data_IF_545480955256
#
_entry.id   IF_545480955256
#
_cell.length_a   1.000
_cell.length_b   1.000
_cell.length_c   1.000
_cell.angle_alpha   90.00
_cell.angle_beta   90.00
_cell.angle_gamma   90.00
#
_symmetry.space_group_name_H-M   'P 1'
#
loop_
_entity.id
_entity.type
_entity.pdbx_description
1 polymer ?
#
# COMPACT_ATOMS: atom_id res chain seq x y z
N UNK A 1 19.86 -0.14 8.47
CA UNK A 1 18.84 -1.26 9.03
C UNK A 1 17.66 -1.08 9.68
N UNK A 2 16.55 -1.00 9.35
CA UNK A 2 15.40 -0.94 9.93
C UNK A 2 14.47 -2.10 11.00
N UNK A 3 14.56 -2.31 12.06
CA UNK A 3 13.93 -2.82 12.93
C UNK A 3 12.66 -3.52 13.10
N UNK A 4 12.47 -4.36 12.43
CA UNK A 4 11.43 -4.81 12.36
C UNK A 4 10.05 -5.01 12.73
N UNK A 5 10.36 -5.18 14.43
CA UNK A 5 9.24 -4.59 15.04
C UNK A 5 8.85 -3.55 15.50
N UNK A 6 9.41 -2.22 15.51
CA UNK A 6 9.18 -0.95 14.75
C UNK A 6 8.59 -0.97 13.65
N UNK A 7 8.82 -1.38 12.64
CA UNK A 7 8.28 -1.31 11.46
C UNK A 7 7.30 -1.78 11.31
N UNK A 8 6.90 -2.74 12.01
CA UNK A 8 5.20 -3.59 11.60
C UNK A 8 4.69 -3.27 13.45
N UNK A 9 5.21 -2.40 14.24
CA UNK A 9 4.36 -1.73 15.03
C UNK A 9 3.59 -0.47 14.56
N UNK A 10 4.73 0.21 13.68
CA UNK A 10 4.37 1.47 12.90
C UNK A 10 3.15 1.36 12.30
N UNK A 11 3.11 0.07 10.99
CA UNK A 11 2.11 -0.27 10.21
C UNK A 11 0.90 -0.57 10.97
N UNK A 12 0.83 -1.35 11.95
CA UNK A 12 -0.13 -1.80 12.26
C UNK A 12 -0.92 -0.60 13.12
N UNK A 13 -0.18 0.25 13.94
CA UNK A 13 -1.27 1.46 13.98
C UNK A 13 -2.28 1.93 13.20
N UNK A 14 -2.29 1.81 11.44
CA UNK A 14 -2.58 2.65 10.88
C UNK A 14 -4.07 1.19 10.60
N UNK A 15 -4.31 0.36 10.86
CA UNK A 15 -5.15 -0.45 11.31
C UNK A 15 -6.61 0.17 11.76
N UNK A 16 -8.18 -0.03 11.33
CA UNK A 16 -9.09 0.16 12.16
C UNK A 16 -9.78 1.72 11.93
N UNK A 17 -8.99 2.44 10.79
CA UNK A 17 -8.70 3.63 10.83
C UNK A 17 -9.61 4.44 9.82
N UNK A 18 -10.73 3.26 8.86
CA UNK A 18 -11.37 3.30 7.91
C UNK A 18 -10.61 4.26 6.50
N UNK A 19 -9.55 3.76 6.65
CA UNK A 19 -8.32 4.50 5.29
C UNK A 19 -8.76 4.56 3.93
N UNK A 20 -9.10 5.41 3.05
CA UNK A 20 -9.85 4.84 2.05
C UNK A 20 -8.34 4.93 1.11
N UNK A 21 -8.72 3.72 -0.09
CA UNK A 21 -7.65 3.50 -0.83
C UNK A 21 -7.67 4.49 -2.07
N UNK A 22 -6.49 5.15 -2.56
CA UNK A 22 -6.48 6.13 -3.43
C UNK A 22 -5.32 6.00 -3.92
N UNK A 23 -5.01 5.59 -5.16
CA UNK A 23 -3.90 5.90 -6.08
C UNK A 23 -3.11 7.38 -6.02
N UNK A 24 -1.56 7.19 -5.39
CA UNK A 24 -1.04 8.62 -5.40
C UNK A 24 -1.24 9.33 -4.05
N UNK A 25 -1.86 8.90 -3.42
CA UNK A 25 -2.21 9.56 -1.99
C UNK A 25 -1.34 8.52 -0.79
N UNK A 26 -0.76 9.90 -0.02
CA UNK A 26 -0.58 9.46 1.31
C UNK A 26 0.95 9.27 1.31
N UNK A 27 1.78 8.96 2.34
CA UNK A 27 3.17 8.56 2.92
C UNK A 27 4.25 9.35 1.86
N UNK A 28 3.35 10.90 1.70
CA UNK A 28 4.59 12.05 1.25
C UNK A 28 5.17 12.49 2.12
N UNK A 29 5.21 12.88 3.84
CA UNK A 29 5.70 12.93 4.83
C UNK A 29 6.04 11.20 5.59
N UNK A 30 7.27 11.19 5.86
CA UNK A 30 7.28 10.15 6.46
C UNK A 30 7.67 10.39 8.04
N UNK A 31 7.67 11.61 8.38
CA UNK A 31 7.57 12.20 9.57
C UNK A 31 5.96 12.38 10.04
N UNK A 32 4.99 12.24 9.51
CA UNK A 32 3.79 12.56 9.91
C UNK A 32 2.97 11.39 10.58
N UNK A 33 2.45 11.55 11.50
CA UNK A 33 1.61 10.76 12.50
C UNK A 33 0.67 9.67 11.74
N UNK A 34 0.75 9.98 10.76
CA UNK A 34 -0.21 8.87 9.61
C UNK A 34 0.14 8.75 8.47
N UNK A 35 -0.04 7.86 7.37
CA UNK A 35 0.17 7.34 6.23
C UNK A 35 -0.60 8.64 5.37
N UNK A 36 -1.32 9.34 6.45
CA UNK A 36 -2.44 9.46 4.89
C UNK A 36 -2.42 10.73 4.41
N UNK A 37 -3.19 11.35 3.59
CA UNK A 37 -3.76 12.65 2.46
C UNK A 37 -4.74 12.82 2.97
N UNK A 38 -5.61 14.04 3.26
CA UNK A 38 -6.83 14.10 3.37
C UNK A 38 -7.41 14.00 1.75
N UNK A 39 -8.15 13.92 1.30
CA UNK A 39 -8.73 13.42 -0.06
C UNK A 39 -9.67 14.12 -0.37
N UNK A 40 -10.44 15.28 -0.87
CA UNK A 40 -11.71 15.91 -1.07
C UNK A 40 -12.51 14.91 -2.13
N UNK A 41 -12.88 13.65 -2.00
CA UNK A 41 -13.26 12.59 -2.89
C UNK A 41 -14.72 13.45 -3.17
N UNK A 42 -15.60 14.18 -2.56
CA UNK A 42 -16.50 14.77 -3.04
C UNK A 42 -16.52 15.55 -4.07
N UNK A 43 -15.16 16.68 -4.26
CA UNK A 43 -14.75 17.36 -5.43
C UNK A 43 -14.29 16.49 -6.68
N UNK A 44 -13.57 15.41 -6.26
CA UNK A 44 -12.58 13.87 -7.15
C UNK A 44 -14.02 13.27 -7.96
N UNK A 45 -14.52 13.19 -7.32
CA UNK A 45 -15.83 12.18 -7.62
C UNK A 45 -16.37 12.65 -9.08
N UNK A 46 -17.06 13.86 -9.32
CA UNK A 46 -17.68 14.21 -10.73
C UNK A 46 -16.38 13.92 -12.10
N UNK A 47 -15.08 14.10 -11.27
CA UNK A 47 -14.32 13.89 -12.73
C UNK A 47 -13.76 12.35 -12.75
N UNK A 48 -14.08 11.63 -11.90
CA UNK A 48 -13.99 9.76 -12.19
C UNK A 48 -15.33 9.55 -13.44
N UNK A 49 -14.23 8.47 -14.00
CA UNK A 49 -14.87 7.65 -15.56
C UNK A 49 -16.65 7.28 -14.76
N UNK A 50 -17.45 7.74 -16.00
CA UNK A 50 -18.78 6.99 -15.11
C UNK A 50 -18.73 5.44 -15.32
N UNK A 51 -18.27 4.43 -15.77
CA UNK A 51 -18.18 3.20 -15.06
C UNK A 51 -17.40 2.76 -13.69
N UNK A 52 -15.92 3.98 -13.82
CA UNK A 52 -15.55 3.61 -12.48
C UNK A 52 -16.73 4.24 -11.70
N UNK A 53 -17.20 5.61 -11.54
CA UNK A 53 -18.17 5.65 -10.87
C UNK A 53 -19.27 4.79 -10.10
N UNK A 54 -19.31 4.04 -11.26
CA UNK A 54 -20.59 3.19 -11.37
C UNK A 54 -20.23 1.88 -10.30
N UNK A 55 -19.16 1.29 -10.69
CA UNK A 55 -18.15 0.50 -10.02
C UNK A 55 -18.15 0.81 -8.00
N UNK A 56 -17.63 1.50 -7.83
CA UNK A 56 -17.33 2.51 -7.07
C UNK A 56 -18.18 2.66 -5.84
N UNK A 57 -19.22 3.18 -6.24
CA UNK A 57 -20.72 3.81 -5.00
C UNK A 57 -20.83 2.72 -4.76
N UNK A 58 -21.16 1.56 -4.82
CA UNK A 58 -21.49 0.54 -3.91
C UNK A 58 -20.77 -0.17 -2.44
N UNK A 59 -19.34 0.27 -3.15
CA UNK A 59 -18.48 0.32 -1.86
C UNK A 59 -18.14 1.23 -0.93
N UNK A 60 -18.43 2.27 -1.64
CA UNK A 60 -18.69 3.59 -1.30
C UNK A 60 -19.96 4.19 -0.29
N UNK A 61 -21.13 3.63 -0.28
CA UNK A 61 -22.05 3.42 0.12
C UNK A 61 -22.10 2.13 1.56
N UNK A 62 -21.23 0.95 1.08
CA UNK A 62 -21.02 0.33 2.05
C UNK A 62 -19.95 0.61 3.16
N UNK A 63 -19.34 1.62 2.75
CA UNK A 63 -18.71 2.35 3.83
C UNK A 63 -19.26 3.06 4.11
N UNK A 64 -19.97 3.84 4.50
CA UNK A 64 -20.95 4.95 4.63
C UNK A 64 -20.72 6.29 4.30
N UNK A 65 -20.33 6.24 3.39
CA UNK A 65 -19.37 7.16 2.24
C UNK A 65 -20.38 7.58 1.40
N UNK A 66 -21.05 9.03 1.41
CA UNK A 66 -21.77 9.52 0.23
C UNK A 66 -20.80 10.36 -0.89
N UNK A 67 -20.31 9.66 -1.73
CA UNK A 67 -19.48 10.50 -2.59
C UNK A 67 -19.88 11.53 -3.41
N UNK A 68 -20.85 11.72 -3.12
CA UNK A 68 -21.74 13.07 -4.01
C UNK A 68 -21.86 14.10 -3.40
N UNK A 69 -21.71 14.16 -1.97
CA UNK A 69 -21.35 15.12 -1.11
C UNK A 69 -20.41 15.91 -1.51
N UNK A 70 -20.54 17.14 -1.51
CA UNK A 70 -19.41 17.94 -2.55
C UNK A 70 -18.24 18.43 -1.04
N UNK A 71 -18.65 18.37 -0.41
CA UNK A 71 -17.58 18.19 1.20
C UNK A 71 -17.45 17.36 1.61
N UNK A 72 -17.41 16.18 1.45
CA UNK A 72 -17.03 15.11 1.57
C UNK A 72 -15.35 14.73 1.33
N UNK A 73 -14.50 14.84 2.78
CA UNK A 73 -12.73 14.64 2.97
C UNK A 73 -12.57 13.29 3.36
N UNK A 74 -12.02 12.75 2.96
CA UNK A 74 -11.73 11.59 4.00
C UNK A 74 -9.94 11.20 3.89
N UNK A 75 -9.50 10.09 4.92
CA UNK A 75 -8.40 10.03 4.86
C UNK A 75 -8.26 9.30 3.87
N UNK A 76 -6.80 9.24 2.83
CA UNK A 76 -7.10 8.23 1.98
C UNK A 76 -5.41 8.01 1.79
N UNK A 77 -4.85 6.73 1.17
CA UNK A 77 -3.40 6.49 1.30
C UNK A 77 -3.31 5.20 -0.48
N UNK A 78 -2.29 4.89 -0.90
CA UNK A 78 -2.07 3.88 -1.31
C UNK A 78 -1.07 2.42 -0.59
N UNK A 79 -0.87 1.48 -1.48
CA UNK A 79 0.23 0.60 -1.03
C UNK A 79 1.37 0.74 -1.39
N UNK A 80 1.99 1.70 -1.77
CA UNK A 80 3.40 2.13 -2.19
C UNK A 80 3.56 3.77 -0.90
N UNK A 81 2.64 4.41 -0.30
CA UNK A 81 2.54 5.70 0.12
C UNK A 81 2.71 5.08 1.47
N UNK A 82 1.64 3.79 2.14
CA UNK A 82 1.68 3.05 3.10
C UNK A 82 3.19 2.61 3.39
N UNK A 83 4.00 1.98 2.63
CA UNK A 83 5.23 1.11 2.75
C UNK A 83 6.12 2.33 3.02
N UNK A 84 5.90 3.15 1.94
CA UNK A 84 7.02 4.49 2.74
C UNK A 84 6.78 4.94 4.00
N UNK A 85 6.19 5.17 4.07
CA UNK A 85 5.39 5.99 5.88
C UNK A 85 6.23 4.72 7.10
N UNK A 86 6.05 3.71 6.45
CA UNK A 86 6.19 2.44 7.60
C UNK A 86 7.02 2.44 7.88
N UNK A 87 8.56 2.41 6.71
CA UNK A 87 9.55 2.02 6.31
C UNK A 87 10.42 3.86 7.02
N UNK A 88 9.77 4.95 7.62
CA UNK A 88 10.11 6.42 7.67
C UNK A 88 10.70 6.83 6.57
N UNK A 89 10.17 6.49 5.20
CA UNK A 89 11.25 7.18 4.01
C UNK A 89 10.18 7.88 3.06
N UNK A 90 10.93 8.72 2.76
CA UNK A 90 10.36 10.02 1.43
C UNK A 90 9.78 9.17 0.40
N UNK A 91 8.55 9.18 -0.03
CA UNK A 91 7.99 8.89 -1.78
C UNK A 91 8.93 9.54 -2.31
N UNK A 92 8.92 10.62 -2.38
CA UNK A 92 9.64 11.31 -3.44
C UNK A 92 11.36 11.45 -3.11
N UNK A 93 12.17 10.70 -3.51
CA UNK A 93 13.86 10.57 -3.48
C UNK A 93 14.06 12.27 -3.92
N UNK A 94 15.45 12.28 -3.12
CA UNK A 94 16.23 13.50 -3.51
C UNK A 94 16.48 13.57 -5.17
N UNK A 95 16.85 12.98 -5.47
CA UNK A 95 16.56 13.11 -7.38
C UNK A 95 15.37 13.24 -8.10
N UNK A 96 14.10 12.92 -7.57
CA UNK A 96 13.03 13.51 -7.93
C UNK A 96 11.90 12.21 -8.15
N UNK A 97 12.81 11.00 -7.84
CA UNK A 97 12.31 9.79 -8.36
C UNK A 97 10.94 9.90 -7.62
N UNK A 98 9.78 9.07 -8.16
CA UNK A 98 8.39 8.56 -7.38
C UNK A 98 9.16 7.23 -6.56
N UNK A 99 8.74 6.83 -5.64
CA UNK A 99 8.97 5.23 -5.15
C UNK A 99 7.76 4.86 -5.44
N UNK A 100 7.61 4.32 -6.70
CA UNK A 100 5.71 3.14 -6.67
C UNK A 100 6.47 1.63 -6.59
N UNK A 101 5.15 0.78 -6.54
CA UNK A 101 5.57 -0.38 -6.80
C UNK A 101 6.35 -1.19 -7.77
N UNK A 102 6.17 -0.39 -8.77
CA UNK A 102 7.68 -0.75 -10.08
C UNK A 102 8.70 -0.43 -10.08
N UNK A 103 9.07 0.96 -9.04
CA UNK A 103 10.60 1.53 -9.22
C UNK A 103 10.98 0.40 -8.36
N UNK A 104 10.00 -0.23 -7.29
CA UNK A 104 10.83 -0.51 -5.96
C UNK A 104 11.19 -2.56 -6.34
N UNK A 105 10.26 -2.84 -6.99
CA UNK A 105 10.65 -4.11 -8.04
C UNK A 105 11.33 -4.17 -8.51
N UNK A 106 11.76 -2.83 -9.56
CA UNK A 106 12.74 -3.18 -10.75
C UNK A 106 14.12 -2.99 -10.23
N UNK A 107 14.45 -2.04 -8.50
CA UNK A 107 15.70 -1.88 -7.71
C UNK A 107 15.67 -3.43 -7.26
N UNK A 108 14.98 -4.30 -6.53
CA UNK A 108 14.60 -5.37 -5.78
C UNK A 108 15.71 -6.24 -7.34
N UNK A 109 14.72 -6.20 -8.33
CA UNK A 109 15.24 -7.33 -9.37
C UNK A 109 16.10 -7.43 -9.97
N UNK A 110 16.76 -6.03 -9.72
CA UNK A 110 17.91 -5.18 -10.26
C UNK A 110 19.27 -5.08 -9.85
N UNK A 111 19.41 -3.35 -10.13
CA UNK A 111 20.18 -2.98 -9.02
C UNK A 111 20.24 -3.00 -7.63
N UNK A 112 19.80 -3.42 -7.16
CA UNK A 112 19.52 -3.44 -5.73
C UNK A 112 20.18 -2.51 -4.69
N UNK A 113 19.80 -1.43 -5.04
CA UNK A 113 20.25 -0.50 -4.36
C UNK A 113 20.34 0.31 -2.77
N UNK A 114 18.87 0.07 -3.08
CA UNK A 114 18.04 0.37 -1.38
C UNK A 114 17.20 -0.65 -1.08
N UNK A 115 16.49 -1.46 -2.31
CA UNK A 115 15.73 -2.70 -2.09
C UNK A 115 16.56 -3.88 -2.88
N UNK A 116 17.17 -5.09 -1.54
CA UNK A 116 17.85 -6.23 -1.90
C UNK A 116 16.90 -7.32 -1.75
N UNK A 117 16.87 -8.17 -2.77
CA UNK A 117 15.66 -9.10 -3.06
C UNK A 117 16.09 -10.07 -1.96
N UNK A 118 15.21 -10.97 -1.93
CA UNK A 118 15.49 -12.09 -0.62
C UNK A 118 14.43 -13.75 -1.31
N UNK A 119 15.15 -14.31 -1.81
CA UNK A 119 14.53 -15.57 -1.97
C UNK A 119 13.42 -15.91 -0.74
N UNK A 120 14.00 -15.60 0.36
CA UNK A 120 12.66 -16.24 1.30
C UNK A 120 12.56 -15.19 2.11
N UNK A 121 11.64 -14.97 2.53
CA UNK A 121 10.63 -14.05 3.25
C UNK A 121 11.37 -14.09 4.54
N UNK A 122 11.28 -13.14 5.14
CA UNK A 122 11.21 -12.66 6.92
C UNK A 122 10.53 -11.60 7.20
N UNK A 123 10.12 -11.71 8.78
CA UNK A 123 9.34 -10.58 9.21
C UNK A 123 10.17 -9.28 8.96
N UNK A 124 9.23 -8.47 8.50
CA UNK A 124 10.21 -7.10 8.03
C UNK A 124 10.14 -6.94 7.10
N UNK A 125 10.31 -7.88 6.11
CA UNK A 125 10.69 -7.79 4.26
C UNK A 125 9.33 -7.42 4.16
N UNK A 126 9.33 -7.31 2.72
CA UNK A 126 8.80 -6.17 1.77
C UNK A 126 7.85 -7.67 0.94
N UNK A 127 7.00 -7.86 0.23
CA UNK A 127 6.20 -8.19 -0.74
C UNK A 127 5.95 -7.27 -1.85
N UNK A 128 6.29 -7.66 -2.73
CA UNK A 128 6.47 -6.81 -4.10
C UNK A 128 5.69 -7.92 -5.30
N UNK A 129 4.67 -6.87 -6.28
CA UNK A 129 5.02 -7.14 -7.79
C UNK A 129 4.77 -6.00 -8.38
N UNK A 130 5.28 -5.75 -9.79
CA UNK A 130 4.97 -4.71 -10.38
C UNK A 130 3.91 -4.74 -10.98
N UNK A 131 3.25 -3.73 -11.68
CA UNK A 131 1.87 -3.18 -12.39
C UNK A 131 1.87 -4.57 -13.94
N UNK A 132 1.05 -5.26 -13.74
CA UNK A 132 0.79 -6.69 -14.72
C UNK A 132 -0.03 -5.83 -15.75
N UNK A 133 0.45 -6.27 -16.92
CA UNK A 133 -0.22 -5.79 -18.46
C UNK A 133 -1.79 -5.06 -18.41
N UNK A 134 -2.50 -6.20 -17.79
CA UNK A 134 -3.98 -5.84 -17.95
C UNK A 134 -5.05 -5.00 -16.95
N UNK A 135 -3.92 -4.67 -15.76
CA UNK A 135 -3.96 -4.01 -14.45
C UNK A 135 -3.07 -1.74 -14.36
N UNK A 136 -3.74 -1.44 -13.37
CA UNK A 136 -3.71 -0.12 -13.52
C UNK A 136 -2.29 0.17 -12.68
N UNK A 137 -2.18 -0.82 -11.51
CA UNK A 137 -1.16 -0.41 -10.31
C UNK A 137 -0.56 -2.25 -10.14
N UNK A 138 0.38 -1.83 -9.91
CA UNK A 138 1.13 -3.54 -9.26
C UNK A 138 0.76 -3.47 -7.48
N UNK A 139 1.11 -4.17 -6.44
CA UNK A 139 1.17 -4.05 -5.45
C UNK A 139 1.94 -4.12 -4.15
N UNK A 140 2.04 -3.82 -3.29
CA UNK A 140 3.14 -4.24 -2.18
C UNK A 140 2.73 -4.10 -0.70
N UNK A 141 3.37 -4.77 0.12
CA UNK A 141 2.83 -4.95 1.91
C UNK A 141 4.20 -5.47 2.38
N UNK A 142 3.95 -5.40 3.76
CA UNK A 142 4.65 -5.63 4.76
C UNK A 142 4.35 -7.10 4.86
N UNK A 143 5.80 -8.17 5.06
CA UNK A 143 5.86 -9.61 6.23
C UNK A 143 5.20 -9.48 7.41
N UNK A 144 4.53 -9.62 7.81
CA UNK A 144 4.57 -10.11 9.04
C UNK A 144 4.60 -11.12 9.86
N UNK A 145 4.20 -12.03 9.37
CA UNK A 145 4.66 -13.47 9.86
C UNK A 145 5.26 -13.88 8.60
N UNK A 146 5.58 -15.55 8.76
CA UNK A 146 6.77 -16.52 7.64
C UNK A 146 6.27 -17.98 8.55
N UNK A 147 6.24 -18.86 7.46
CA UNK A 147 6.33 -20.11 7.97
C UNK A 147 7.38 -21.18 7.97
N UNK A 148 7.92 -22.02 8.41
CA UNK A 148 9.19 -22.69 7.86
C UNK A 148 10.05 -22.39 7.10
N UNK A 149 9.53 -22.49 5.87
CA UNK A 149 10.49 -22.47 4.64
C UNK A 149 10.95 -21.18 4.57
N UNK A 150 10.30 -20.02 5.12
CA UNK A 150 10.25 -18.85 4.62
C UNK A 150 9.33 -18.00 3.66
N UNK A 151 8.44 -18.36 3.86
CA UNK A 151 6.68 -18.32 2.77
C UNK A 151 5.92 -17.14 4.05
N UNK A 152 5.46 -16.28 3.13
CA UNK A 152 5.11 -15.34 4.13
C UNK A 152 3.63 -15.80 4.06
N UNK A 153 3.07 -15.79 5.37
CA UNK A 153 1.65 -16.10 6.26
C UNK A 153 0.98 -14.88 6.68
N UNK A 154 1.33 -13.59 7.02
CA UNK A 154 1.06 -12.39 7.27
C UNK A 154 1.57 -11.35 6.49
N UNK A 155 0.51 -10.49 5.75
CA UNK A 155 1.20 -9.14 5.06
C UNK A 155 0.01 -8.15 5.49
N UNK A 156 0.93 -7.03 5.67
CA UNK A 156 -0.07 -5.62 6.00
C UNK A 156 -0.23 -4.79 4.88
N UNK A 157 -0.94 -4.51 4.15
CA UNK A 157 -0.75 -3.88 3.14
C UNK A 157 -2.04 -2.97 2.95
N UNK A 158 -2.07 -1.67 2.43
CA UNK A 158 -3.43 -1.24 1.50
C UNK A 158 -3.58 -1.28 0.08
N UNK A 159 -4.84 -1.50 0.41
CA UNK A 159 -5.55 -2.05 -1.00
C UNK A 159 -7.33 -1.48 -0.96
N UNK A 160 -7.29 -1.23 -2.43
CA UNK A 160 -8.99 -1.13 -2.77
C UNK A 160 -9.69 -2.49 -2.50
N UNK A 161 -9.27 -3.72 -2.03
CA UNK A 161 -9.95 -4.87 -1.97
C UNK A 161 -9.93 -4.90 -0.59
N UNK A 162 -8.98 -4.67 0.18
CA UNK A 162 -9.26 -4.53 1.71
C UNK A 162 -10.56 -3.62 2.01
N UNK A 163 -10.26 -2.42 1.31
CA UNK A 163 -11.26 -1.39 1.42
C UNK A 163 -12.40 -1.66 1.41
N UNK A 164 -12.94 -2.90 0.35
CA UNK A 164 -13.97 -3.29 0.39
C UNK A 164 -14.97 -4.16 0.35
N UNK A 165 -14.05 -4.65 1.75
CA UNK A 165 -14.40 -5.82 2.97
C UNK A 165 -15.21 -5.12 3.87
N UNK A 166 -16.41 -5.27 3.79
CA UNK A 166 -17.65 -4.66 5.23
C UNK A 166 -17.04 -4.71 6.37
N UNK A 167 -17.55 -4.46 7.23
CA UNK A 167 -18.41 -3.05 7.13
C UNK A 167 -17.93 -1.90 7.20
N UNK A 168 -16.92 -1.36 7.34
CA UNK A 168 -16.40 -0.46 7.84
C UNK A 168 -15.04 0.47 7.08
N UNK A 169 -14.87 -0.32 6.08
CA UNK A 169 -14.22 0.01 4.81
C UNK A 169 -12.71 0.53 5.25
N UNK A 170 -11.60 -0.25 5.66
CA UNK A 170 -10.48 0.37 5.69
C UNK A 170 -9.69 -0.61 4.79
N UNK A 171 -8.92 0.17 4.28
CA UNK A 171 -7.79 -0.65 2.90
C UNK A 171 -6.74 -0.91 3.41
N UNK A 172 -6.20 -0.32 4.82
CA UNK A 172 -5.20 -0.75 5.48
C UNK A 172 -5.48 -2.17 6.52
N UNK A 173 -4.88 -3.06 5.94
CA UNK A 173 -5.46 -4.32 6.73
C UNK A 173 -4.17 -5.71 6.93
N UNK A 174 -4.13 -6.60 7.95
CA UNK A 174 -3.29 -7.54 8.13
C UNK A 174 -4.14 -8.89 7.05
N UNK A 175 -3.61 -9.29 5.93
CA UNK A 175 -4.43 -10.74 5.76
C UNK A 175 -3.45 -11.35 5.14
N UNK A 176 -3.94 -12.97 4.64
CA UNK A 176 -3.14 -13.72 3.92
C UNK A 176 -2.43 -13.09 3.21
N UNK A 177 -0.79 -13.89 2.53
CA UNK A 177 -0.81 -12.95 1.61
C UNK A 177 -1.13 -13.76 -0.38
N UNK A 178 -2.30 -13.89 -0.34
CA UNK A 178 -2.97 -14.78 -1.56
C UNK A 178 -3.38 -13.49 -2.38
N UNK A 179 -3.42 -12.42 -2.60
CA UNK A 179 -3.47 -11.46 -3.28
C UNK A 179 -1.87 -11.30 -4.15
N UNK A 180 -1.18 -11.89 -3.39
CA UNK A 180 0.41 -11.90 -4.24
C UNK A 180 1.01 -12.87 -4.57
N UNK A 181 0.61 -13.99 -3.88
CA UNK A 181 0.60 -15.19 -4.45
C UNK A 181 0.08 -15.31 -5.74
N UNK A 182 -0.67 -15.21 -6.38
CA UNK A 182 -1.19 -15.06 -7.56
C UNK A 182 -0.53 -14.83 -8.88
N UNK A 183 0.58 -13.66 -8.71
CA UNK A 183 1.28 -12.76 -9.57
C UNK A 183 2.34 -14.10 -9.49
N UNK A 184 2.79 -14.22 -11.06
CA UNK A 184 4.16 -14.65 -11.20
C UNK A 184 5.63 -14.00 -10.74
N UNK A 185 5.65 -12.62 -11.05
CA UNK A 185 6.55 -11.59 -10.84
C UNK A 185 6.28 -11.21 -9.39
N UNK A 186 5.43 -11.74 -8.21
CA UNK A 186 6.04 -11.66 -7.05
C UNK A 186 7.46 -11.98 -6.63
N UNK A 187 7.82 -11.26 -5.63
CA UNK A 187 9.60 -11.29 -5.26
C UNK A 187 8.96 -10.73 -3.96
N UNK A 188 9.92 -11.39 -2.52
CA UNK A 188 10.53 -10.77 -1.70
C UNK A 188 11.60 -9.38 -1.65
N UNK A 189 11.60 -8.56 -0.94
CA UNK A 189 12.99 -7.73 -0.46
C UNK A 189 12.84 -7.25 0.39
N UNK A 190 13.85 -6.63 0.77
CA UNK A 190 14.56 -5.90 1.97
C UNK A 190 14.94 -4.27 1.90
N UNK A 191 14.49 -3.48 2.55
CA UNK A 191 14.74 -2.16 2.70
C UNK A 191 16.06 -1.69 3.26
N UNK A 192 17.19 -1.72 3.08
CA UNK A 192 18.38 -1.36 3.40
C UNK A 192 18.84 0.14 3.94
N UNK A 193 18.59 1.15 3.04
CA UNK A 193 18.72 2.61 3.05
C UNK A 193 19.00 3.21 1.79
N UNK A 194 18.57 4.43 1.75
CA UNK A 194 18.72 5.18 0.66
C UNK A 194 20.81 5.03 0.19
N UNK A 195 20.74 4.53 -0.90
CA UNK A 195 22.40 4.48 -1.33
C UNK A 195 22.28 5.93 -2.08
#
# INVERSE_FOLDING_TARGET
MTDADKLIARARSMTERRILYWAGAGGTDPGAPDCTTQLAVGRAWPGLPADERARLLPIAQAAGLDPTDPDLVVPACDCSGFVCWALGIPRRRPTGAWINTDSVWADASGPQRAFVHRPEASVGDLVVYPKPVDARFGHIGIVTAVDGAGRALRVLHCSADNFALAPAGDAIRETAPAAFEQHRQTLYCRFMGAG
#
